data_IF_146449529983
#
_entry.id   IF_146449529983
#
_cell.length_a   1.000
_cell.length_b   1.000
_cell.length_c   1.000
_cell.angle_alpha   90.00
_cell.angle_beta   90.00
_cell.angle_gamma   90.00
#
_symmetry.space_group_name_H-M   'P 1'
#
loop_
_entity.id
_entity.type
_entity.pdbx_description
1 polymer ?
#
# COMPACT_ATOMS: atom_id res chain seq x y z
N UNK A 1 -17.67 48.72 -38.75
CA UNK A 1 -16.43 47.91 -39.23
C UNK A 1 -16.42 47.65 -37.71
N UNK A 2 -16.72 46.04 -37.45
CA UNK A 2 -15.76 45.72 -36.25
C UNK A 2 -14.68 46.25 -35.29
N UNK A 3 -14.37 47.00 -34.95
CA UNK A 3 -12.92 46.58 -33.81
C UNK A 3 -12.97 45.01 -33.15
N UNK A 4 -11.82 44.07 -33.72
CA UNK A 4 -10.99 43.37 -33.15
C UNK A 4 -10.41 43.59 -31.85
N UNK A 5 -11.36 43.17 -30.88
CA UNK A 5 -10.33 43.13 -29.70
C UNK A 5 -9.42 41.41 -29.58
N UNK A 6 -8.41 42.13 -29.26
CA UNK A 6 -7.25 41.91 -29.33
C UNK A 6 -7.24 40.71 -27.80
N UNK A 7 -7.73 39.78 -27.77
CA UNK A 7 -7.80 39.14 -26.28
C UNK A 7 -6.17 38.19 -25.95
N UNK A 8 -5.56 39.06 -25.23
CA UNK A 8 -4.58 38.67 -25.04
C UNK A 8 -4.73 37.33 -24.15
N UNK A 9 -4.69 36.10 -24.23
CA UNK A 9 -4.49 34.98 -23.55
C UNK A 9 -2.96 35.16 -22.42
N UNK A 10 -3.22 35.17 -21.03
CA UNK A 10 -1.94 35.13 -20.48
C UNK A 10 -1.37 34.04 -20.04
N UNK A 11 -0.99 33.06 -20.84
CA UNK A 11 -0.41 31.66 -20.18
C UNK A 11 0.12 31.90 -19.27
N UNK A 12 -1.12 31.36 -18.02
CA UNK A 12 -0.96 30.45 -16.81
C UNK A 12 0.73 29.85 -16.96
N UNK A 13 2.09 30.58 -16.35
CA UNK A 13 3.15 29.45 -16.07
C UNK A 13 2.53 28.77 -15.26
N UNK A 14 3.85 27.44 -15.34
CA UNK A 14 3.43 26.38 -14.43
C UNK A 14 3.62 27.13 -13.05
N UNK A 15 2.44 26.70 -12.35
CA UNK A 15 2.15 27.29 -10.41
C UNK A 15 3.15 25.92 -10.24
N UNK A 16 4.33 26.84 -9.85
CA UNK A 16 5.36 26.11 -8.45
C UNK A 16 3.84 25.03 -7.06
N UNK A 17 4.33 23.76 -6.96
CA UNK A 17 3.44 23.41 -6.74
C UNK A 17 3.09 23.37 -5.21
N UNK A 18 2.18 24.66 -4.71
CA UNK A 18 2.27 24.66 -3.20
C UNK A 18 2.69 23.72 -2.78
N UNK A 19 3.24 23.60 -1.66
CA UNK A 19 3.96 22.40 -0.78
C UNK A 19 2.46 21.58 -0.03
N UNK A 20 1.92 20.82 -0.54
CA UNK A 20 1.14 19.80 -0.52
C UNK A 20 0.79 19.45 0.78
N UNK A 21 -0.12 19.63 2.05
CA UNK A 21 -0.24 19.39 3.43
C UNK A 21 0.25 17.82 3.24
N UNK A 22 0.89 17.26 3.94
CA UNK A 22 1.33 15.95 3.98
C UNK A 22 0.63 14.77 4.09
N UNK A 23 0.06 13.76 3.06
CA UNK A 23 -1.13 13.27 3.75
C UNK A 23 -0.97 11.94 4.76
N UNK A 24 -2.00 12.26 5.74
CA UNK A 24 -2.24 11.93 7.01
C UNK A 24 -1.72 10.43 7.07
N UNK A 25 -1.96 9.41 5.72
CA UNK A 25 -1.86 8.34 5.71
C UNK A 25 -0.29 7.85 5.44
N UNK A 26 0.71 8.98 4.58
CA UNK A 26 2.33 8.78 4.37
C UNK A 26 2.62 8.29 4.85
N UNK A 27 4.23 7.52 4.47
CA UNK A 27 4.72 6.65 5.41
C UNK A 27 5.61 7.40 6.17
N UNK A 28 5.89 8.65 5.94
CA UNK A 28 6.40 9.46 7.10
C UNK A 28 5.41 9.52 8.62
N UNK A 29 4.17 10.04 8.36
CA UNK A 29 3.33 9.79 9.49
C UNK A 29 2.71 8.52 9.83
N UNK A 30 2.78 7.59 9.33
CA UNK A 30 3.15 5.94 9.78
C UNK A 30 3.99 5.93 10.37
N UNK A 31 5.68 6.23 10.04
CA UNK A 31 6.82 6.03 10.77
C UNK A 31 6.92 6.53 12.30
N UNK A 32 5.63 7.78 12.29
CA UNK A 32 5.45 8.66 13.45
C UNK A 32 4.52 8.41 14.41
N UNK A 33 3.78 7.46 13.82
CA UNK A 33 2.37 6.76 14.43
C UNK A 33 2.71 5.61 15.01
N UNK A 34 3.54 4.48 14.60
CA UNK A 34 4.55 3.87 14.97
C UNK A 34 5.72 3.73 15.98
N UNK A 35 6.63 5.17 16.02
CA UNK A 35 7.40 5.32 17.08
C UNK A 35 7.26 6.31 18.51
N UNK A 36 5.57 7.08 18.32
CA UNK A 36 5.52 7.58 19.17
C UNK A 36 3.88 7.60 20.21
N UNK A 37 3.44 7.67 20.91
CA UNK A 37 2.44 7.46 21.91
C UNK A 37 1.51 8.00 21.46
N UNK A 38 1.25 7.75 19.69
CA UNK A 38 0.13 8.48 19.19
C UNK A 38 -0.85 8.19 18.91
N UNK A 39 -1.43 6.64 19.67
CA UNK A 39 -2.74 6.08 19.58
C UNK A 39 -3.07 6.01 18.01
N UNK A 40 -2.10 6.11 16.76
CA UNK A 40 -2.66 5.99 15.57
C UNK A 40 -2.30 4.31 14.98
N UNK A 41 -1.61 3.74 15.01
CA UNK A 41 -1.38 2.33 15.25
C UNK A 41 -2.64 1.75 15.45
N UNK A 42 -3.25 1.04 14.39
CA UNK A 42 -4.21 -0.20 14.54
C UNK A 42 -6.14 0.78 14.72
N UNK A 43 -5.59 2.06 14.53
CA UNK A 43 -6.94 2.66 14.76
C UNK A 43 -7.90 2.76 14.29
N UNK A 44 -7.70 2.08 12.78
CA UNK A 44 -8.98 1.58 12.05
C UNK A 44 -9.20 0.28 12.14
N UNK A 45 -10.68 0.38 12.83
CA UNK A 45 -11.58 -0.98 13.15
C UNK A 45 -12.70 -0.88 12.05
N UNK A 46 -13.53 -2.04 11.80
CA UNK A 46 -14.47 -2.52 10.72
C UNK A 46 -15.17 -1.44 10.66
N UNK A 47 -15.99 -0.09 11.49
CA UNK A 47 -16.63 0.70 12.10
C UNK A 47 -16.17 2.15 11.47
N UNK A 48 -14.75 2.12 11.42
CA UNK A 48 -14.01 3.63 10.76
C UNK A 48 -14.34 3.74 9.44
N UNK A 49 -14.57 4.79 8.98
CA UNK A 49 -15.16 5.27 7.56
C UNK A 49 -13.90 4.98 6.70
N UNK A 50 -12.35 5.29 7.13
CA UNK A 50 -11.62 4.79 5.82
C UNK A 50 -11.28 2.88 6.23
N UNK A 51 -11.79 2.36 6.71
CA UNK A 51 -11.36 0.78 6.98
C UNK A 51 -10.86 0.60 5.76
N UNK A 52 -10.19 -0.01 5.37
CA UNK A 52 -9.18 -0.59 4.31
C UNK A 52 -9.01 0.61 2.65
N UNK A 53 -9.16 1.75 3.62
CA UNK A 53 -8.61 2.80 2.91
C UNK A 53 -7.26 2.96 2.39
N UNK A 54 -6.92 3.05 0.86
CA UNK A 54 -4.91 3.45 1.33
C UNK A 54 -5.20 4.71 0.30
N UNK A 55 -4.23 5.32 0.99
CA UNK A 55 -3.52 6.76 -0.03
C UNK A 55 -2.35 6.08 -0.93
N UNK A 56 -2.88 6.80 -2.29
CA UNK A 56 -1.76 6.33 -2.78
C UNK A 56 -0.27 7.87 -3.41
N UNK A 57 -0.71 8.60 -3.13
CA UNK A 57 -0.09 10.08 -2.78
C UNK A 57 -0.97 11.11 -3.64
N UNK A 58 -0.19 12.09 -3.68
CA UNK A 58 -1.01 13.09 -4.82
C UNK A 58 -2.30 13.59 -4.45
N UNK A 59 -3.16 13.27 -3.08
CA UNK A 59 -4.24 13.07 -2.42
C UNK A 59 -5.55 11.96 -3.11
N UNK A 60 -4.85 10.76 -4.18
CA UNK A 60 -5.40 9.75 -4.50
C UNK A 60 -5.55 8.63 -3.78
N UNK A 61 -6.76 8.65 -3.34
CA UNK A 61 -6.97 6.70 -2.50
C UNK A 61 -7.71 5.81 -3.20
N UNK A 62 -7.89 4.96 -2.51
CA UNK A 62 -8.76 3.74 -3.01
C UNK A 62 -9.56 2.91 -1.85
N UNK A 63 -10.51 2.55 -1.94
CA UNK A 63 -11.43 1.68 -0.72
C UNK A 63 -11.42 0.74 -1.66
N UNK A 64 -10.79 -0.36 -0.81
CA UNK A 64 -10.29 -2.00 -1.21
C UNK A 64 -12.04 -2.77 -0.81
N UNK A 65 -12.44 -2.59 -0.15
CA UNK A 65 -13.66 -2.81 -0.05
C UNK A 65 -14.99 -3.00 -1.04
N UNK A 66 -14.31 -1.71 -1.85
CA UNK A 66 -15.79 -1.22 -3.20
C UNK A 66 -14.66 -1.78 -4.20
N UNK A 67 -13.21 -1.87 -3.83
CA UNK A 67 -12.74 -1.90 -5.43
C UNK A 67 -12.53 -3.33 -5.97
N UNK A 68 -12.52 -4.32 -4.56
CA UNK A 68 -12.14 -5.53 -4.42
C UNK A 68 -10.81 -5.93 -4.44
N UNK A 69 -9.80 -5.08 -5.32
CA UNK A 69 -8.51 -5.76 -5.96
C UNK A 69 -7.63 -4.01 -6.70
N UNK A 70 -6.56 -4.04 -6.26
CA UNK A 70 -5.89 -2.69 -6.72
C UNK A 70 -4.23 -3.61 -7.39
N UNK A 71 -4.57 -3.33 -8.56
CA UNK A 71 -2.93 -3.25 -9.56
C UNK A 71 -2.43 -1.99 -9.97
N UNK A 72 -1.13 -1.77 -9.70
CA UNK A 72 -0.73 -0.92 -10.31
C UNK A 72 0.65 -1.25 -11.03
N UNK A 73 0.72 -0.68 -12.02
CA UNK A 73 1.10 -0.68 -13.35
C UNK A 73 2.47 0.06 -13.64
N UNK A 74 3.78 0.28 -14.20
CA UNK A 74 4.87 1.22 -14.79
C UNK A 74 6.10 0.94 -14.45
N UNK A 75 6.75 1.81 -14.24
CA UNK A 75 8.58 0.86 -14.13
C UNK A 75 8.98 0.78 -12.23
N UNK A 76 9.42 -0.27 -12.48
CA UNK A 76 9.49 -1.31 -11.20
C UNK A 76 9.98 -0.35 -10.03
N UNK A 77 10.91 0.07 -10.49
CA UNK A 77 11.88 1.24 -9.24
C UNK A 77 11.05 2.06 -8.39
N UNK A 78 9.88 2.23 -9.29
CA UNK A 78 9.07 3.97 -8.36
C UNK A 78 7.60 2.60 -7.88
N UNK A 79 7.34 1.71 -8.56
CA UNK A 79 6.25 0.73 -7.88
C UNK A 79 6.73 0.30 -6.83
N UNK A 80 7.56 -0.17 -6.45
CA UNK A 80 8.08 -0.94 -5.40
C UNK A 80 7.66 -0.35 -3.99
N UNK A 81 8.12 1.01 -4.16
CA UNK A 81 7.79 2.14 -3.37
C UNK A 81 6.38 2.31 -2.87
N UNK A 82 5.38 2.66 -4.14
CA UNK A 82 4.14 2.75 -3.53
C UNK A 82 3.34 1.57 -3.12
N UNK A 83 3.93 0.17 -3.72
CA UNK A 83 3.66 -0.89 -3.03
C UNK A 83 3.67 -1.34 -1.31
N UNK A 84 5.03 -1.36 -1.56
CA UNK A 84 5.52 -1.21 0.27
C UNK A 84 4.69 -0.23 0.87
N UNK A 85 4.11 1.36 0.19
CA UNK A 85 3.70 2.55 1.25
C UNK A 85 2.33 1.60 1.47
N UNK A 86 1.61 1.21 0.60
CA UNK A 86 0.11 0.77 0.40
C UNK A 86 0.23 -0.58 1.66
N UNK A 87 1.09 -1.56 1.41
CA UNK A 87 1.08 -2.39 2.64
C UNK A 87 1.46 -1.66 3.93
N UNK A 88 2.69 -0.90 4.01
CA UNK A 88 2.55 -0.58 5.45
C UNK A 88 1.82 0.57 6.12
N UNK A 89 1.12 1.12 4.81
CA UNK A 89 -0.27 1.93 5.49
C UNK A 89 -1.13 0.87 6.53
N UNK A 90 -1.84 -0.20 5.00
CA UNK A 90 -2.93 -1.14 5.62
C UNK A 90 -2.20 -2.02 7.24
N UNK A 91 -0.84 -2.52 7.31
CA UNK A 91 -0.80 -3.25 8.08
C UNK A 91 0.06 -1.73 10.02
N UNK A 92 0.03 -0.74 9.44
CA UNK A 92 -0.34 0.55 10.30
C UNK A 92 -1.35 0.54 11.50
N UNK A 93 -2.36 0.59 10.42
CA UNK A 93 -3.70 1.15 10.50
C UNK A 93 -4.43 0.21 10.73
N UNK A 94 -4.73 -1.28 10.65
CA UNK A 94 -5.46 -2.11 11.10
C UNK A 94 -5.01 -3.15 11.43
N UNK A 95 -5.75 -3.75 12.84
CA UNK A 95 -5.09 -4.53 13.62
C UNK A 95 -4.55 -6.25 13.37
N UNK A 96 -3.72 -6.62 13.58
CA UNK A 96 -3.73 -8.31 12.90
C UNK A 96 -4.97 -9.21 13.21
N UNK A 97 -5.75 -8.92 14.31
CA UNK A 97 -7.10 -9.91 14.35
C UNK A 97 -8.01 -9.44 13.59
N UNK A 98 -7.56 -8.31 12.16
CA UNK A 98 -9.00 -7.57 11.45
C UNK A 98 -8.57 -7.66 10.36
N UNK A 99 -7.28 -7.90 10.22
CA UNK A 99 -6.35 -7.75 8.46
C UNK A 99 -5.09 -8.93 8.79
N UNK A 100 -4.80 -10.01 7.82
CA UNK A 100 -4.11 -10.88 7.70
C UNK A 100 -3.13 -10.42 6.49
N UNK A 101 -2.32 -10.57 6.18
CA UNK A 101 -1.47 -10.43 4.87
C UNK A 101 -0.31 -11.62 4.51
N UNK A 102 -1.22 -11.87 3.18
CA UNK A 102 -0.44 -13.00 2.76
C UNK A 102 0.78 -12.07 1.71
N UNK A 103 1.96 -13.14 1.33
CA UNK A 103 2.70 -12.69 0.29
C UNK A 103 2.92 -13.49 -0.78
N UNK A 104 2.58 -13.06 -1.77
CA UNK A 104 3.13 -14.04 -3.19
C UNK A 104 4.43 -13.46 -4.11
N UNK A 105 5.38 -13.93 -4.01
CA UNK A 105 6.76 -13.32 -4.57
C UNK A 105 7.03 -14.62 -5.18
N UNK A 106 6.61 -15.37 -6.03
CA UNK A 106 7.11 -16.03 -6.97
C UNK A 106 7.76 -15.87 -8.58
N UNK A 107 7.44 -15.02 -8.89
CA UNK A 107 7.77 -14.71 -10.03
C UNK A 107 9.44 -15.20 -10.77
N UNK A 108 9.56 -16.37 -11.82
CA UNK A 108 10.97 -16.32 -11.76
C UNK A 108 11.97 -16.03 -12.69
N UNK A 109 11.34 -14.50 -12.69
CA UNK A 109 12.28 -13.79 -13.71
C UNK A 109 12.90 -12.67 -12.73
N UNK A 110 12.79 -12.92 -11.24
CA UNK A 110 13.49 -12.33 -10.12
C UNK A 110 14.15 -13.33 -9.62
N UNK A 111 15.78 -12.86 -9.12
CA UNK A 111 16.29 -14.43 -8.22
C UNK A 111 15.46 -13.98 -6.87
N UNK A 112 15.82 -15.06 -6.17
CA UNK A 112 15.02 -15.05 -4.79
C UNK A 112 16.17 -13.85 -3.80
N UNK A 113 17.13 -13.54 -3.94
CA UNK A 113 17.83 -12.38 -3.47
C UNK A 113 16.61 -11.13 -3.78
N UNK A 114 16.74 -11.07 -4.72
CA UNK A 114 15.69 -9.53 -4.81
C UNK A 114 14.25 -9.64 -4.47
N UNK A 115 13.92 -11.34 -4.58
CA UNK A 115 12.23 -11.16 -4.03
C UNK A 115 12.83 -10.47 -2.31
N UNK A 116 13.73 -11.26 -1.81
CA UNK A 116 13.54 -10.75 -0.48
C UNK A 116 14.54 -9.19 -0.06
N UNK A 117 14.64 -8.85 -0.96
CA UNK A 117 15.36 -7.62 -0.56
C UNK A 117 14.36 -6.87 -0.91
N UNK A 118 13.22 -7.10 -1.70
CA UNK A 118 11.76 -6.65 -1.96
C UNK A 118 10.78 -7.06 -0.83
N UNK A 119 10.61 -7.84 0.42
CA UNK A 119 9.68 -7.84 0.88
C UNK A 119 10.22 -8.58 2.31
N UNK A 120 10.94 -8.91 2.73
CA UNK A 120 11.70 -9.49 3.83
C UNK A 120 11.35 -8.75 4.89
N UNK A 121 11.23 -7.50 5.14
CA UNK A 121 10.43 -6.62 5.84
C UNK A 121 9.00 -7.29 6.26
N UNK A 122 8.30 -7.74 5.87
CA UNK A 122 6.84 -8.19 5.87
C UNK A 122 7.12 -9.51 7.13
N UNK A 123 8.65 -9.98 7.30
CA UNK A 123 8.65 -10.86 8.29
C UNK A 123 9.01 -10.86 9.24
N UNK A 124 8.83 -9.54 9.80
CA UNK A 124 8.77 -8.59 11.15
C UNK A 124 7.22 -8.51 11.60
N UNK A 125 6.65 -8.29 10.81
CA UNK A 125 5.06 -7.78 10.93
C UNK A 125 4.10 -9.03 11.34
N UNK A 126 3.09 -9.26 12.48
CA UNK A 126 2.17 -9.67 13.20
C UNK A 126 1.38 -10.25 12.07
N UNK A 127 1.09 -9.49 11.54
CA UNK A 127 0.12 -9.89 10.40
C UNK A 127 0.19 -10.77 8.80
N UNK A 128 1.57 -11.36 9.30
CA UNK A 128 1.78 -12.40 8.21
C UNK A 128 1.93 -13.47 8.62
N UNK A 129 1.41 -13.52 10.23
CA UNK A 129 1.25 -14.99 11.11
C UNK A 129 0.36 -15.35 11.23
N UNK A 130 0.05 -16.95 10.64
CA UNK A 130 -1.43 -17.52 10.32
C UNK A 130 -2.46 -17.53 11.36
N UNK A 131 -3.37 -16.99 11.21
CA UNK A 131 -4.32 -17.01 12.37
C UNK A 131 -5.56 -18.02 12.03
N UNK A 132 -5.35 -18.56 10.80
CA UNK A 132 -6.44 -19.61 10.53
C UNK A 132 -6.47 -20.85 10.54
N UNK A 133 -5.29 -21.57 10.71
CA UNK A 133 -4.44 -22.75 10.99
C UNK A 133 -3.78 -22.83 9.26
N UNK A 134 -3.29 -22.38 8.82
CA UNK A 134 -2.26 -22.53 7.81
C UNK A 134 -0.59 -23.39 8.19
N UNK A 135 -0.51 -24.53 7.38
CA UNK A 135 0.63 -24.97 7.49
C UNK A 135 1.69 -24.45 7.40
N UNK A 136 2.00 -22.97 8.44
CA UNK A 136 3.56 -22.69 7.90
C UNK A 136 3.93 -21.49 9.30
N UNK A 137 4.68 -21.12 9.03
CA UNK A 137 5.28 -20.31 10.21
C UNK A 137 5.10 -18.31 9.94
N UNK A 138 4.95 -18.21 8.64
CA UNK A 138 4.89 -17.06 7.92
C UNK A 138 4.08 -17.19 6.69
N UNK A 139 3.10 -16.16 6.40
CA UNK A 139 2.05 -16.24 5.43
C UNK A 139 2.95 -15.53 3.57
N UNK A 140 4.11 -16.15 3.66
CA UNK A 140 5.31 -15.68 2.99
C UNK A 140 5.72 -16.28 1.43
N UNK A 141 5.50 -16.12 0.55
CA UNK A 141 5.74 -17.62 -0.48
C UNK A 141 6.84 -16.69 -1.29
N UNK A 142 8.30 -17.48 -1.22
CA UNK A 142 9.14 -16.94 -2.15
C UNK A 142 9.45 -17.63 -3.76
N UNK A 143 9.03 -18.87 -3.31
CA UNK A 143 9.09 -19.83 -4.58
C UNK A 143 7.58 -20.45 -4.37
N UNK A 144 6.95 -21.06 -5.82
CA UNK A 144 6.15 -21.54 -6.50
C UNK A 144 5.39 -22.70 -5.26
N UNK A 145 5.95 -23.29 -4.78
CA UNK A 145 5.30 -24.40 -4.24
C UNK A 145 4.67 -23.77 -2.76
N UNK A 146 4.87 -22.47 -1.84
CA UNK A 146 4.84 -21.84 -1.34
C UNK A 146 3.61 -21.08 -1.71
N UNK A 147 3.94 -20.51 -3.15
CA UNK A 147 2.66 -19.91 -3.45
C UNK A 147 1.10 -20.42 -3.74
N UNK A 148 1.68 -22.26 -4.30
CA UNK A 148 0.63 -22.59 -4.88
C UNK A 148 -0.09 -23.09 -3.32
N UNK A 149 0.45 -23.23 -2.43
CA UNK A 149 -0.06 -23.44 -0.49
C UNK A 149 -0.81 -22.18 -0.41
N UNK A 150 -0.26 -21.44 -0.49
CA UNK A 150 -0.85 -20.02 0.22
C UNK A 150 -1.99 -19.61 -0.35
N UNK A 151 -2.09 -19.46 -1.90
CA UNK A 151 -3.05 -19.45 -2.72
C UNK A 151 -4.37 -20.19 -2.39
N UNK A 152 -4.23 -21.63 -2.25
CA UNK A 152 -5.26 -22.78 -2.02
C UNK A 152 -6.01 -22.60 -0.47
N UNK A 153 -4.95 -22.06 0.44
CA UNK A 153 -5.65 -21.25 1.51
C UNK A 153 -6.63 -20.34 1.70
N UNK A 154 -6.64 -19.51 0.80
CA UNK A 154 -7.38 -18.54 0.48
C UNK A 154 -8.49 -18.88 -0.58
N UNK A 155 -8.64 -19.89 -0.59
CA UNK A 155 -10.18 -20.25 -1.84
C UNK A 155 -11.18 -21.20 -1.43
N UNK A 156 -10.80 -21.52 0.49
CA UNK A 156 -11.20 -22.24 0.90
C UNK A 156 -11.90 -22.14 2.56
#
# INVERSE_FOLDING_TARGET
MRGEEDVVVEAVGPAEPAAAVPDADDPAALLLAALGPTGRLWSRGPGHPGFLEVGLGAGSRVALRESGALGVAGPRARLMGVARSVVAQLAALHAPAQLEIVLLAADRVRTLQERRRDWAWLGWLPHVRPAHGQDCRLLLAYDRDQAAARAAELTR
#
